data_IF_219055350877
#
_entry.id   IF_219055350877
#
_cell.length_a   1.000
_cell.length_b   1.000
_cell.length_c   1.000
_cell.angle_alpha   90.00
_cell.angle_beta   90.00
_cell.angle_gamma   90.00
#
_symmetry.space_group_name_H-M   'P 1'
#
loop_
_entity.id
_entity.type
_entity.pdbx_description
1 polymer ?
#
# COMPACT_ATOMS: atom_id res chain seq x y z
N UNK A 1 -8.57 -23.05 30.06
CA UNK A 1 -9.16 -23.37 28.25
C UNK A 1 -7.77 -23.01 27.70
N UNK A 2 -7.57 -24.13 26.78
CA UNK A 2 -6.21 -23.56 25.61
C UNK A 2 -5.84 -22.87 25.44
N UNK A 3 -7.48 -22.07 24.22
CA UNK A 3 -7.18 -20.83 23.49
C UNK A 3 -6.88 -19.61 25.10
N UNK A 4 -6.84 -19.78 25.70
CA UNK A 4 -6.32 -18.74 26.68
C UNK A 4 -4.98 -18.63 27.07
N UNK A 5 -4.30 -20.47 27.07
CA UNK A 5 -2.94 -20.03 27.82
C UNK A 5 -2.24 -20.17 26.77
N UNK A 6 -2.77 -20.31 25.08
CA UNK A 6 -1.92 -19.77 23.66
C UNK A 6 -2.08 -18.97 23.88
N UNK A 7 -2.97 -17.58 24.19
CA UNK A 7 -2.90 -16.38 24.04
C UNK A 7 -1.56 -15.37 25.30
N UNK A 8 -1.53 -16.37 26.36
CA UNK A 8 -0.27 -15.68 27.12
C UNK A 8 0.47 -16.25 26.70
N UNK A 9 0.71 -17.63 26.46
CA UNK A 9 2.18 -17.90 25.69
C UNK A 9 2.67 -16.72 24.58
N UNK A 10 1.93 -16.51 23.52
CA UNK A 10 2.48 -15.35 22.20
C UNK A 10 2.52 -14.13 23.44
N UNK A 11 2.02 -13.68 24.57
CA UNK A 11 2.47 -12.99 25.10
C UNK A 11 3.69 -12.95 26.08
N UNK A 12 3.54 -14.10 26.90
CA UNK A 12 5.27 -14.32 27.64
C UNK A 12 6.21 -14.49 26.77
N UNK A 13 6.07 -14.70 25.40
CA UNK A 13 7.02 -15.28 24.40
C UNK A 13 7.72 -14.09 23.84
N UNK A 14 7.20 -13.25 23.67
CA UNK A 14 7.04 -12.10 23.23
C UNK A 14 7.69 -10.78 24.16
N UNK A 15 7.63 -11.10 25.64
CA UNK A 15 8.33 -10.40 26.88
C UNK A 15 9.40 -10.79 26.99
N UNK A 16 9.85 -12.28 26.45
CA UNK A 16 11.26 -13.07 27.12
C UNK A 16 11.97 -12.04 25.71
N UNK A 17 11.75 -11.78 24.68
CA UNK A 17 12.77 -10.83 24.14
C UNK A 17 12.50 -10.20 23.82
N UNK A 18 11.42 -8.79 25.19
CA UNK A 18 12.16 -7.31 25.37
C UNK A 18 11.46 -6.66 24.71
N UNK A 19 10.16 -7.18 24.20
CA UNK A 19 8.97 -6.62 22.81
C UNK A 19 7.83 -6.91 23.20
N UNK A 20 6.95 -6.10 22.83
CA UNK A 20 5.28 -6.42 22.48
C UNK A 20 5.20 -7.15 21.62
N UNK A 21 4.18 -8.07 21.61
CA UNK A 21 3.61 -8.67 20.23
C UNK A 21 3.45 -8.45 19.27
N UNK A 22 2.97 -7.24 19.27
CA UNK A 22 2.75 -6.59 17.95
C UNK A 22 4.11 -5.95 16.94
N UNK A 23 5.28 -5.41 18.08
CA UNK A 23 6.31 -5.02 17.49
C UNK A 23 7.40 -6.73 16.74
N UNK A 24 6.76 -7.67 16.76
CA UNK A 24 7.53 -8.63 16.94
C UNK A 24 6.24 -8.89 14.97
N UNK A 25 5.74 -8.73 15.54
CA UNK A 25 4.24 -8.83 14.17
C UNK A 25 4.33 -8.21 12.88
N UNK A 26 4.61 -7.05 13.26
CA UNK A 26 4.58 -5.49 12.33
C UNK A 26 5.82 -4.53 12.82
N UNK A 27 7.06 -5.37 12.31
CA UNK A 27 8.13 -4.54 12.45
C UNK A 27 8.22 -3.12 11.31
N UNK A 28 8.83 -2.43 11.55
CA UNK A 28 9.34 -1.27 10.86
C UNK A 28 10.71 -0.89 10.39
N UNK A 29 11.45 -1.91 11.49
CA UNK A 29 13.14 -1.45 10.70
C UNK A 29 13.13 -3.01 10.17
N UNK A 30 14.00 -2.87 9.25
CA UNK A 30 14.53 -3.52 7.91
C UNK A 30 13.12 -4.08 7.06
N UNK A 31 11.45 -3.70 7.63
CA UNK A 31 10.71 -4.02 6.49
C UNK A 31 10.00 -3.28 5.36
N UNK A 32 9.82 -3.60 4.78
CA UNK A 32 9.78 -3.16 3.17
C UNK A 32 8.77 -2.14 2.96
N UNK A 33 9.00 -0.93 2.55
CA UNK A 33 8.02 -0.21 1.16
C UNK A 33 8.29 -0.05 -0.47
N UNK A 34 7.46 0.61 -1.02
CA UNK A 34 7.45 0.26 -2.35
C UNK A 34 7.86 1.81 -2.91
N UNK A 35 8.30 2.50 -2.25
CA UNK A 35 8.58 3.96 -2.81
C UNK A 35 9.96 4.51 -1.82
N UNK A 36 10.64 5.41 -2.53
CA UNK A 36 12.22 6.00 -1.93
C UNK A 36 11.51 6.53 -0.83
N UNK A 37 11.68 6.57 -0.02
CA UNK A 37 11.97 7.18 1.31
C UNK A 37 12.85 8.82 1.37
N UNK A 38 13.73 8.78 0.28
CA UNK A 38 14.45 10.15 -0.03
C UNK A 38 13.84 11.00 -0.50
N UNK A 39 13.14 9.89 -2.07
CA UNK A 39 12.49 11.13 -3.34
C UNK A 39 10.86 11.25 -2.13
N UNK A 40 10.51 10.85 -1.28
CA UNK A 40 9.42 10.98 -1.01
C UNK A 40 9.09 11.14 0.62
N UNK A 41 9.77 12.30 1.11
CA UNK A 41 10.34 11.67 3.08
C UNK A 41 8.96 12.37 3.57
N UNK A 42 7.59 13.28 3.16
CA UNK A 42 6.59 13.38 3.74
C UNK A 42 5.53 12.14 3.36
N UNK A 43 5.24 11.58 2.54
CA UNK A 43 4.83 9.99 2.39
C UNK A 43 5.56 9.06 3.51
N UNK A 44 6.82 9.04 3.78
CA UNK A 44 7.27 8.63 4.50
C UNK A 44 6.98 8.46 5.79
N UNK A 45 6.84 10.06 6.13
CA UNK A 45 6.10 10.60 7.71
C UNK A 45 5.08 9.38 7.96
N UNK A 46 4.34 9.86 6.87
CA UNK A 46 2.81 9.58 7.37
C UNK A 46 2.82 8.64 7.69
N UNK A 47 3.62 7.53 6.78
CA UNK A 47 3.25 6.25 6.73
C UNK A 47 3.98 5.79 8.00
N UNK A 48 5.27 6.04 8.29
CA UNK A 48 5.70 6.30 9.41
C UNK A 48 4.55 6.36 10.95
N UNK A 49 4.25 7.58 10.93
CA UNK A 49 2.64 7.79 11.39
C UNK A 49 1.69 6.66 11.93
N UNK A 50 1.41 6.28 10.19
CA UNK A 50 0.06 5.19 10.67
C UNK A 50 0.67 3.88 11.29
N UNK A 51 1.97 3.45 10.67
CA UNK A 51 2.29 2.24 11.15
C UNK A 51 2.59 1.95 12.68
N UNK A 52 3.08 2.76 12.81
CA UNK A 52 3.80 3.12 14.31
C UNK A 52 2.66 3.59 15.84
N UNK A 53 1.57 4.37 15.44
CA UNK A 53 0.13 4.25 15.87
C UNK A 53 -0.93 3.28 16.03
N UNK A 54 -0.97 2.42 14.81
CA UNK A 54 -2.07 1.76 14.56
C UNK A 54 -1.22 0.08 14.66
N UNK A 55 -0.19 -0.10 14.51
CA UNK A 55 0.24 -1.43 14.53
C UNK A 55 -0.15 -2.63 15.59
N UNK A 56 -0.61 -2.14 17.00
CA UNK A 56 -0.75 -2.42 17.64
C UNK A 56 -2.64 -2.82 17.96
N UNK A 57 -3.52 -2.41 17.23
CA UNK A 57 -4.44 -2.29 16.86
C UNK A 57 -4.85 -3.54 15.73
N UNK A 58 -3.96 -3.60 14.29
CA UNK A 58 -3.89 -4.58 13.27
C UNK A 58 -3.69 -5.81 14.05
N UNK A 59 -2.51 -5.87 14.78
CA UNK A 59 -2.19 -7.16 15.52
C UNK A 59 -3.43 -7.49 16.36
N UNK A 60 -4.12 -6.69 17.40
CA UNK A 60 -5.60 -7.04 18.30
C UNK A 60 -6.69 -7.57 17.19
N UNK A 61 -6.65 -7.13 15.66
CA UNK A 61 -7.72 -6.91 15.17
C UNK A 61 -6.98 -8.51 14.20
N UNK A 62 -6.23 -8.70 13.55
CA UNK A 62 -6.17 -10.07 13.06
C UNK A 62 -5.70 -11.36 14.08
N UNK A 63 -5.30 -11.07 15.16
CA UNK A 63 -4.85 -12.00 16.31
C UNK A 63 -6.47 -12.59 16.32
N UNK A 64 -7.22 -11.58 16.36
CA UNK A 64 -8.93 -11.63 16.61
C UNK A 64 -9.28 -12.54 18.46
N UNK A 65 -8.77 -12.34 19.44
CA UNK A 65 -8.36 -12.68 20.64
C UNK A 65 -10.06 -12.66 21.15
N UNK A 66 -10.99 -13.85 21.56
CA UNK A 66 -11.76 -13.50 22.58
C UNK A 66 -11.85 -12.72 23.51
N UNK A 67 -12.54 -11.53 23.56
CA UNK A 67 -12.86 -10.42 24.74
C UNK A 67 -14.01 -11.02 25.73
N UNK A 68 -13.82 -11.01 26.84
CA UNK A 68 -14.59 -11.57 27.77
C UNK A 68 -15.41 -10.11 28.51
N UNK A 69 -14.91 -9.11 28.10
CA UNK A 69 -15.94 -7.92 28.54
C UNK A 69 -16.45 -6.80 27.15
N UNK A 70 -17.28 -6.60 27.14
CA UNK A 70 -18.35 -6.02 26.37
C UNK A 70 -17.87 -4.55 26.18
N UNK A 71 -17.18 -3.72 27.24
CA UNK A 71 -16.53 -2.30 27.03
C UNK A 71 -14.60 -2.37 25.99
N UNK A 72 -14.45 -3.94 25.95
CA UNK A 72 -13.02 -3.96 25.43
C UNK A 72 -13.68 -4.17 23.77
N UNK A 73 -14.75 -4.89 23.57
CA UNK A 73 -15.19 -5.02 21.86
C UNK A 73 -15.77 -4.10 22.01
N UNK A 74 -16.15 -3.48 22.10
CA UNK A 74 -16.37 -1.82 21.68
C UNK A 74 -15.45 -0.94 21.52
N UNK A 75 -14.41 -1.41 22.85
CA UNK A 75 -13.08 0.10 22.24
C UNK A 75 -12.03 -0.61 21.03
N UNK A 76 -12.09 -2.23 20.61
CA UNK A 76 -11.31 -2.68 19.67
C UNK A 76 -12.21 -2.29 18.40
N UNK A 77 -14.25 -2.53 18.00
CA UNK A 77 -14.21 -2.25 17.29
C UNK A 77 -13.83 -0.24 16.73
N UNK A 78 -13.96 0.33 17.55
CA UNK A 78 -13.76 1.88 17.29
C UNK A 78 -12.13 1.98 16.87
N UNK A 79 -11.51 1.48 17.95
CA UNK A 79 -9.86 1.75 17.10
C UNK A 79 -9.55 0.99 15.99
N UNK A 80 -10.07 0.21 15.70
CA UNK A 80 -10.69 -0.82 13.91
C UNK A 80 -10.94 0.03 13.05
N UNK A 81 -12.39 0.79 13.46
CA UNK A 81 -12.83 1.75 12.22
C UNK A 81 -11.72 3.24 11.94
N UNK A 82 -11.15 3.54 13.42
CA UNK A 82 -10.18 4.65 12.88
C UNK A 82 -8.67 4.13 12.88
N UNK A 83 -8.74 3.02 12.76
CA UNK A 83 -7.65 2.57 11.97
C UNK A 83 -7.66 2.30 10.09
N UNK A 84 -8.98 2.03 10.19
CA UNK A 84 -9.40 1.62 8.62
C UNK A 84 -9.22 3.14 8.36
N UNK A 85 -9.99 4.27 8.60
CA UNK A 85 -9.79 5.59 8.39
C UNK A 85 -8.13 6.19 8.25
N UNK A 86 -7.57 5.70 8.96
CA UNK A 86 -6.38 6.12 8.37
C UNK A 86 -5.79 5.43 7.83
N UNK A 87 -5.33 4.76 7.10
CA UNK A 87 -5.62 3.92 6.22
C UNK A 87 -5.48 4.36 5.01
N UNK A 88 -7.45 4.73 5.00
CA UNK A 88 -7.72 5.37 3.87
C UNK A 88 -7.02 7.10 3.30
N UNK A 89 -6.87 7.66 4.40
CA UNK A 89 -5.74 8.71 4.79
C UNK A 89 -4.80 8.40 4.18
N UNK A 90 -3.97 7.57 4.14
CA UNK A 90 -2.71 7.21 3.76
C UNK A 90 -2.11 6.77 1.77
N UNK A 91 -3.67 6.00 2.02
CA UNK A 91 -3.99 5.97 0.74
C UNK A 91 -4.23 7.09 -0.15
N UNK A 92 -5.14 7.55 0.10
CA UNK A 92 -5.68 8.85 -0.21
C UNK A 92 -4.15 9.83 -0.76
N UNK A 93 -3.40 10.21 0.74
CA UNK A 93 -2.19 10.67 -0.05
C UNK A 93 -1.14 9.67 -0.93
N UNK A 94 -1.14 8.39 -0.98
CA UNK A 94 -0.57 7.73 -1.94
C UNK A 94 -1.05 8.00 -3.51
N UNK A 95 -2.31 8.36 -3.88
CA UNK A 95 -2.74 8.27 -5.19
C UNK A 95 -2.76 9.86 -5.66
N UNK A 96 -3.30 10.64 -4.42
CA UNK A 96 -2.75 12.02 -4.45
C UNK A 96 -1.25 12.94 -5.15
N UNK A 97 -0.44 11.75 -4.41
CA UNK A 97 1.30 11.79 -5.09
C UNK A 97 1.47 11.66 -6.32
N UNK A 98 0.94 10.49 -6.83
CA UNK A 98 1.10 9.47 -7.88
C UNK A 98 0.19 9.70 -9.07
N UNK A 99 -0.91 9.61 -8.10
CA UNK A 99 -2.18 9.08 -9.56
C UNK A 99 -2.91 7.56 -8.57
N UNK A 100 -4.17 7.06 -9.48
CA UNK A 100 -4.44 5.82 -8.96
C UNK A 100 -3.37 4.67 -9.54
N UNK A 101 -3.26 4.79 -10.90
CA UNK A 101 -2.24 3.92 -11.57
C UNK A 101 -0.97 3.58 -11.66
N UNK A 102 -0.44 4.75 -11.45
CA UNK A 102 0.87 4.79 -10.86
C UNK A 102 1.41 4.31 -9.41
N UNK A 103 0.48 4.86 -8.67
CA UNK A 103 0.43 4.50 -6.89
C UNK A 103 0.41 2.53 -7.27
N UNK A 104 -0.71 1.87 -8.19
CA UNK A 104 -0.47 0.40 -8.12
C UNK A 104 0.48 -0.35 -8.70
N UNK A 105 0.92 0.51 -10.00
CA UNK A 105 1.93 -0.07 -10.58
C UNK A 105 3.38 -0.04 -9.53
N UNK A 106 3.95 0.95 -8.73
CA UNK A 106 5.02 1.14 -7.63
C UNK A 106 4.71 0.38 -6.65
N UNK A 107 2.93 -0.06 -6.34
CA UNK A 107 2.88 -0.99 -4.93
C UNK A 107 3.20 -2.83 -5.57
N UNK A 108 2.76 -2.97 -6.69
CA UNK A 108 2.07 -3.95 -7.31
C UNK A 108 3.64 -4.47 -7.96
N UNK A 109 4.44 -3.49 -8.35
CA UNK A 109 5.78 -3.93 -8.83
C UNK A 109 7.12 -4.35 -7.97
N UNK A 110 6.22 -4.85 -6.45
CA UNK A 110 7.56 -5.08 -5.90
C UNK A 110 6.53 -6.09 -4.68
N UNK A 111 7.84 -6.72 -4.43
CA UNK A 111 7.47 -8.62 -3.53
C UNK A 111 8.26 -8.24 -2.44
N UNK A 112 7.32 -8.85 -1.26
CA UNK A 112 8.20 -8.67 -0.28
C UNK A 112 7.44 -8.96 1.42
N UNK A 113 7.38 -9.98 1.66
CA UNK A 113 6.98 -11.14 2.79
C UNK A 113 6.80 -9.89 4.17
N UNK A 114 7.76 -8.75 4.04
CA UNK A 114 7.93 -7.42 5.21
C UNK A 114 7.21 -6.39 4.80
N UNK A 115 6.42 -6.43 3.39
CA UNK A 115 5.85 -5.44 3.53
C UNK A 115 4.96 -4.17 4.15
N UNK A 116 5.03 -3.41 3.98
CA UNK A 116 4.83 -2.42 5.35
C UNK A 116 3.28 -1.54 4.67
N UNK A 117 2.71 -2.61 3.67
CA UNK A 117 1.09 -2.50 3.84
C UNK A 117 0.57 -3.75 4.73
N UNK A 118 -0.63 -3.03 5.79
CA UNK A 118 -1.39 -3.87 6.54
C UNK A 118 -2.71 -4.05 5.84
N UNK A 119 -2.61 -5.18 4.50
CA UNK A 119 -3.62 -5.92 3.75
C UNK A 119 -4.22 -6.36 4.44
N UNK A 120 -4.09 -6.60 5.99
CA UNK A 120 -4.93 -7.33 6.84
C UNK A 120 -6.66 -6.12 6.89
N UNK A 121 -7.76 -7.15 7.26
CA UNK A 121 -9.23 -6.63 7.49
C UNK A 121 -10.45 -7.79 6.67
N UNK A 122 -10.19 -8.75 6.67
CA UNK A 122 -11.47 -9.45 6.64
C UNK A 122 -12.61 -9.59 7.26
N UNK A 123 -13.91 -9.53 6.63
CA UNK A 123 -15.09 -9.42 7.76
C UNK A 123 -15.14 -10.49 8.38
N UNK A 124 -15.69 -10.36 10.16
CA UNK A 124 -15.52 -11.35 10.84
C UNK A 124 -16.74 -11.81 10.01
N UNK A 125 -16.56 -13.36 10.06
CA UNK A 125 -17.93 -14.54 9.57
C UNK A 125 -19.41 -14.14 9.57
N UNK A 126 -19.34 -13.55 10.78
CA UNK A 126 -21.37 -13.03 11.23
C UNK A 126 -21.30 -11.49 11.01
N UNK A 127 -20.06 -10.69 10.58
CA UNK A 127 -20.38 -9.11 9.95
C UNK A 127 -21.77 -9.16 8.75
N UNK A 128 -22.60 -7.73 8.59
CA UNK A 128 -23.12 -7.66 7.48
C UNK A 128 -22.10 -7.64 6.11
N UNK A 129 -21.08 -7.09 6.46
CA UNK A 129 -19.97 -6.84 4.97
C UNK A 129 -19.51 -8.38 4.91
N UNK A 130 -19.52 -9.56 5.67
CA UNK A 130 -19.47 -10.89 5.10
C UNK A 130 -20.05 -11.31 3.61
N UNK A 131 -21.42 -11.04 4.19
CA UNK A 131 -22.55 -11.43 3.01
C UNK A 131 -21.93 -10.80 1.39
N UNK A 132 -21.33 -9.73 1.45
CA UNK A 132 -20.63 -9.06 0.22
C UNK A 132 -19.14 -8.97 -0.17
N UNK A 133 -18.47 -9.71 0.68
CA UNK A 133 -17.10 -10.25 0.53
C UNK A 133 -17.22 -11.57 -0.04
N UNK A 134 -16.46 -12.17 -0.80
CA UNK A 134 -16.73 -13.37 -1.66
C UNK A 134 -15.13 -14.43 -0.90
N UNK A 135 -13.96 -13.62 -0.38
CA UNK A 135 -12.72 -13.71 0.45
C UNK A 135 -12.88 -14.48 2.03
N UNK A 136 -11.72 -15.09 2.52
CA UNK A 136 -11.72 -15.46 3.23
C UNK A 136 -12.17 -14.45 4.89
N UNK A 137 -13.10 -15.14 5.58
CA UNK A 137 -13.37 -14.61 6.56
C UNK A 137 -13.02 -14.76 8.41
N UNK A 138 -12.62 -13.69 8.87
CA UNK A 138 -11.81 -13.66 9.93
C UNK A 138 -12.84 -14.58 11.10
N UNK A 139 -12.24 -15.50 12.03
CA UNK A 139 -12.97 -16.10 12.98
C UNK A 139 -12.13 -15.64 14.16
N UNK A 140 -13.11 -15.68 15.43
CA UNK A 140 -12.25 -15.39 16.99
C UNK A 140 -11.27 -16.27 17.17
N UNK A 141 -10.37 -16.95 17.97
CA UNK A 141 -9.70 -17.80 18.23
C UNK A 141 -10.32 -19.12 18.88
N UNK A 142 -11.40 -18.77 19.62
CA UNK A 142 -12.09 -19.91 20.19
C UNK A 142 -13.25 -20.64 19.08
N UNK A 143 -13.49 -19.82 18.14
CA UNK A 143 -14.59 -20.82 17.26
C UNK A 143 -13.45 -20.87 15.98
N UNK A 144 -12.59 -20.57 15.86
CA UNK A 144 -11.13 -20.94 14.91
C UNK A 144 -11.02 -22.79 15.71
N UNK A 145 -10.44 -22.45 16.52
CA UNK A 145 -10.00 -23.81 17.35
C UNK A 145 -10.86 -24.76 17.50
N UNK A 146 -12.49 -24.11 17.17
CA UNK A 146 -13.05 -25.41 17.31
C UNK A 146 -13.72 -25.86 16.02
N UNK A 147 -13.43 -25.38 14.89
CA UNK A 147 -13.78 -25.10 13.52
C UNK A 147 -12.83 -25.99 12.43
N UNK A 148 -11.49 -25.54 12.78
CA UNK A 148 -10.24 -25.79 12.01
C UNK A 148 -8.87 -25.32 13.06
N UNK A 149 -8.35 -26.80 13.75
CA UNK A 149 -7.26 -26.66 14.50
C UNK A 149 -6.39 -26.34 13.81
N UNK A 150 -6.19 -27.04 12.62
CA UNK A 150 -4.75 -27.01 11.97
C UNK A 150 -4.36 -25.10 11.77
N UNK A 151 -5.51 -24.22 11.11
CA UNK A 151 -5.62 -22.96 10.92
C UNK A 151 -5.23 -22.41 12.03
N UNK A 152 -5.92 -22.58 13.46
CA UNK A 152 -5.91 -22.02 14.89
C UNK A 152 -4.39 -22.24 14.70
N UNK A 153 -3.89 -23.92 15.07
CA UNK A 153 -2.46 -23.78 15.63
C UNK A 153 -1.05 -22.72 14.41
N UNK A 154 -1.45 -23.05 13.28
CA UNK A 154 -0.76 -21.96 12.17
C UNK A 154 -0.59 -20.56 12.49
N UNK A 155 -1.70 -20.12 13.02
CA UNK A 155 -2.00 -18.42 12.94
C UNK A 155 -1.36 -17.95 14.68
N UNK A 156 -1.49 -19.60 15.60
CA UNK A 156 -0.63 -19.59 17.36
C UNK A 156 0.80 -19.11 16.96
N UNK A 157 1.04 -19.73 16.18
CA UNK A 157 2.48 -20.03 15.62
C UNK A 157 3.35 -18.99 15.01
N UNK A 158 1.99 -18.45 14.06
CA UNK A 158 2.71 -17.14 12.85
C UNK A 158 2.25 -15.80 14.06
N UNK A 159 2.21 -15.74 14.96
CA UNK A 159 1.63 -14.77 15.61
C UNK A 159 2.43 -13.68 16.08
N UNK A 160 3.97 -14.02 16.28
CA UNK A 160 4.98 -13.57 16.23
C UNK A 160 6.03 -13.56 15.27
N UNK A 161 5.70 -13.57 14.24
CA UNK A 161 6.45 -14.45 13.25
C UNK A 161 6.09 -12.72 12.58
N UNK A 162 7.07 -12.05 11.44
CA UNK A 162 6.39 -10.79 10.79
C UNK A 162 5.67 -11.11 9.63
N UNK A 163 4.47 -10.01 9.98
CA UNK A 163 2.96 -9.99 9.11
C UNK A 163 2.32 -11.70 8.83
N UNK A 164 2.89 -12.56 9.44
CA UNK A 164 2.88 -13.86 9.29
C UNK A 164 1.23 -14.34 9.53
N UNK A 165 0.52 -13.67 10.35
CA UNK A 165 -1.12 -12.87 10.62
C UNK A 165 -1.73 -12.28 9.70
N UNK A 166 -1.31 -11.47 8.94
CA UNK A 166 -1.91 -11.52 7.31
C UNK A 166 -2.18 -12.70 6.32
N UNK A 167 -1.68 -13.39 6.75
CA UNK A 167 -1.60 -14.69 5.48
C UNK A 167 -2.91 -14.68 5.06
N UNK A 168 -3.63 -14.93 3.97
CA UNK A 168 -4.77 -14.69 3.35
C UNK A 168 -5.76 -13.67 3.60
N UNK A 169 -4.94 -12.48 3.26
CA UNK A 169 -5.59 -11.34 3.78
C UNK A 169 -6.13 -10.83 2.05
N UNK A 170 -6.86 -9.62 1.94
CA UNK A 170 -6.56 -8.94 0.36
C UNK A 170 -5.49 -9.29 -0.45
N UNK A 171 -6.02 -9.77 -1.60
CA UNK A 171 -4.81 -10.17 -2.51
C UNK A 171 -4.52 -9.05 -3.29
N UNK A 172 -4.56 -8.01 -3.47
CA UNK A 172 -4.09 -6.60 -4.12
C UNK A 172 -4.79 -5.20 -3.32
N UNK A 173 -4.53 -4.05 -3.69
CA UNK A 173 -5.21 -3.25 -2.96
C UNK A 173 -6.33 -2.65 -3.65
N UNK A 174 -6.29 -3.43 -5.19
CA UNK A 174 -8.22 -2.95 -5.58
C UNK A 174 -9.54 -3.92 -4.90
N UNK A 175 -8.55 -5.13 -4.32
CA UNK A 175 -9.69 -5.45 -3.46
C UNK A 175 -9.85 -5.24 -2.22
N UNK A 176 -8.79 -4.85 -1.57
CA UNK A 176 -8.67 -3.66 -0.50
C UNK A 176 -9.78 -2.75 -0.22
N UNK A 177 -9.66 -1.74 -1.57
CA UNK A 177 -10.39 -0.58 -1.51
C UNK A 177 -11.81 -0.63 -2.20
N UNK A 178 -11.97 -1.63 -2.84
CA UNK A 178 -13.81 -2.20 -3.36
C UNK A 178 -14.45 -2.78 -1.88
N UNK A 179 -13.50 -3.87 -1.70
CA UNK A 179 -14.48 -4.58 0.03
C UNK A 179 -13.75 -4.26 1.30
N UNK A 180 -13.19 -3.12 1.48
CA UNK A 180 -12.74 -2.72 2.84
C UNK A 180 -14.42 -3.20 3.96
N UNK A 181 -13.73 -4.07 4.66
CA UNK A 181 -15.08 -4.22 5.47
C UNK A 181 -15.95 -3.30 6.38
N UNK A 182 -15.10 -2.13 6.50
CA UNK A 182 -16.15 -1.27 7.06
C UNK A 182 -16.32 0.53 6.63
N UNK A 183 -15.73 0.40 5.09
CA UNK A 183 -15.69 1.69 3.84
C UNK A 183 -16.14 1.52 3.16
N UNK A 184 -16.79 2.23 2.55
CA UNK A 184 -17.09 1.89 0.99
C UNK A 184 -16.00 2.96 0.16
N UNK A 185 -14.87 2.39 0.22
CA UNK A 185 -13.77 3.54 0.05
C UNK A 185 -13.82 4.09 -1.10
N UNK A 186 -14.03 3.55 -2.13
CA UNK A 186 -14.78 4.23 -3.57
C UNK A 186 -16.07 4.52 -3.80
N UNK A 187 -16.92 4.21 -2.65
CA UNK A 187 -18.07 4.70 -2.50
C UNK A 187 -18.13 6.10 -2.53
N UNK A 188 -18.86 7.29 -3.46
CA UNK A 188 -18.54 8.98 -3.10
C UNK A 188 -19.78 9.07 -2.16
N UNK A 189 -20.79 8.10 -1.86
CA UNK A 189 -21.73 8.61 -0.90
C UNK A 189 -21.55 8.26 0.11
N UNK A 190 -20.59 7.62 0.33
CA UNK A 190 -20.19 7.50 1.88
C UNK A 190 -19.75 8.08 2.86
N UNK A 191 -20.06 7.98 3.81
CA UNK A 191 -19.63 9.16 4.55
C UNK A 191 -18.08 9.35 4.47
N UNK A 192 -17.66 10.43 4.72
CA UNK A 192 -16.06 10.87 4.68
C UNK A 192 -15.02 9.70 5.31
N UNK A 193 -15.46 9.45 6.71
CA UNK A 193 -14.24 9.00 7.01
C UNK A 193 -14.56 7.25 7.12
N UNK A 194 -15.27 7.22 6.15
CA UNK A 194 -15.47 5.41 5.47
C UNK A 194 -15.43 5.49 4.00
N UNK A 195 -14.67 6.55 3.34
CA UNK A 195 -13.99 6.32 1.97
C UNK A 195 -13.09 7.53 1.90
N UNK A 196 -12.34 7.37 0.99
CA UNK A 196 -11.32 8.19 0.34
C UNK A 196 -11.84 9.80 -0.06
N UNK A 197 -10.59 10.58 0.28
CA UNK A 197 -11.70 11.91 -0.16
C UNK A 197 -11.97 12.16 -1.73
N UNK A 198 -12.46 13.37 -1.27
CA UNK A 198 -13.59 13.60 -3.30
C UNK A 198 -12.35 13.92 -4.17
N UNK A 199 -11.13 14.55 -3.70
CA UNK A 199 -10.09 14.96 -4.82
C UNK A 199 -9.71 13.38 -4.73
N UNK A 200 -9.24 12.79 -4.11
CA UNK A 200 -8.75 11.63 -4.38
C UNK A 200 -9.45 10.75 -5.24
N UNK A 201 -11.01 10.31 -4.83
CA UNK A 201 -12.06 9.87 -5.77
C UNK A 201 -12.01 10.92 -7.15
N UNK A 202 -11.16 12.17 -7.34
CA UNK A 202 -11.28 12.53 -8.69
C UNK A 202 -10.61 12.54 -9.16
N UNK A 203 -9.23 12.01 -9.00
CA UNK A 203 -7.71 11.19 -9.53
C UNK A 203 -8.03 10.18 -9.62
N UNK A 204 -8.87 9.25 -8.83
CA UNK A 204 -9.19 7.72 -9.41
C UNK A 204 -10.02 7.85 -10.58
N UNK A 205 -10.94 8.63 -10.51
CA UNK A 205 -12.19 8.52 -11.76
C UNK A 205 -10.93 8.92 -12.96
N UNK A 206 -10.30 10.12 -13.11
CA UNK A 206 -9.44 10.95 -13.85
C UNK A 206 -8.87 9.77 -14.50
N UNK A 207 -7.93 8.97 -13.43
CA UNK A 207 -7.09 7.88 -14.59
C UNK A 207 -8.17 7.20 -15.05
N UNK A 208 -9.41 6.78 -14.54
CA UNK A 208 -9.89 5.23 -15.49
C UNK A 208 -10.61 6.21 -16.70
N UNK A 209 -10.57 7.50 -16.75
CA UNK A 209 -11.17 8.32 -18.30
C UNK A 209 -9.90 8.66 -19.21
N UNK A 210 -8.78 8.46 -18.52
CA UNK A 210 -7.69 8.98 -19.57
C UNK A 210 -7.51 7.62 -20.25
N UNK A 211 -8.32 6.67 -20.22
CA UNK A 211 -7.79 5.23 -21.14
C UNK A 211 -7.04 4.72 -21.67
N UNK A 212 -5.77 4.97 -20.26
CA UNK A 212 -4.53 4.63 -19.93
C UNK A 212 -5.34 2.69 -19.66
N UNK A 213 -5.22 2.12 -21.28
CA UNK A 213 -4.48 0.27 -20.30
C UNK A 213 -3.90 0.04 -19.12
N UNK A 214 -4.95 -0.51 -17.93
CA UNK A 214 -4.43 -0.77 -16.40
C UNK A 214 -3.34 -1.65 -16.96
N UNK A 215 -2.21 -2.08 -16.01
CA UNK A 215 -0.97 -3.10 -16.50
C UNK A 215 -1.92 -4.60 -15.70
N UNK A 216 -3.08 -4.32 -15.17
CA UNK A 216 -3.64 -5.46 -14.88
C UNK A 216 -5.04 -5.15 -14.81
N UNK A 217 -5.69 -6.29 -15.28
CA UNK A 217 -7.02 -6.24 -15.36
C UNK A 217 -8.40 -5.99 -13.77
N UNK A 218 -7.58 -6.40 -12.83
CA UNK A 218 -7.92 -6.52 -11.63
C UNK A 218 -8.02 -5.09 -11.36
N UNK A 219 -7.26 -3.84 -11.59
CA UNK A 219 -7.01 -2.91 -11.19
C UNK A 219 -8.14 -1.78 -11.22
N UNK A 220 -9.25 -2.63 -11.75
CA UNK A 220 -10.04 -1.29 -12.14
C UNK A 220 -11.91 -2.98 -12.21
N UNK A 221 -12.98 -2.40 -11.59
CA UNK A 221 -13.76 -3.56 -11.75
C UNK A 221 -14.76 -2.74 -13.21
N UNK A 222 -15.99 -3.48 -13.43
CA UNK A 222 -16.51 -3.07 -14.39
C UNK A 222 -17.25 -1.51 -14.10
N UNK A 223 -17.21 -0.41 -14.78
CA UNK A 223 -17.82 0.59 -14.25
C UNK A 223 -19.27 1.02 -14.66
N UNK A 224 -19.91 -0.27 -14.91
CA UNK A 224 -21.50 0.01 -15.30
C UNK A 224 -22.10 -0.47 -14.05
N UNK A 225 -21.48 -1.37 -13.37
CA UNK A 225 -21.74 -1.89 -12.06
C UNK A 225 -20.94 -1.38 -10.61
N UNK A 226 -21.77 -2.07 -9.25
CA UNK A 226 -21.48 -1.83 -8.16
C UNK A 226 -20.73 -0.35 -8.24
N UNK A 227 -19.69 -0.32 -7.07
CA UNK A 227 -19.11 1.14 -6.41
C UNK A 227 -18.31 1.99 -7.52
N UNK A 228 -17.80 0.96 -8.82
CA UNK A 228 -17.41 1.45 -10.01
C UNK A 228 -18.37 2.35 -10.91
N UNK A 229 -19.56 2.12 -10.77
CA UNK A 229 -20.65 2.56 -11.43
C UNK A 229 -21.08 3.98 -10.36
N UNK A 230 -21.01 3.77 -8.92
CA UNK A 230 -21.39 4.62 -8.42
C UNK A 230 -20.41 6.11 -8.69
N UNK A 231 -19.13 6.07 -8.86
CA UNK A 231 -17.68 6.61 -8.77
C UNK A 231 -18.08 7.12 -10.05
N UNK A 232 -18.27 6.55 -11.24
CA UNK A 232 -17.94 6.81 -12.61
C UNK A 232 -19.31 7.89 -12.60
N UNK A 233 -20.70 7.70 -11.95
CA UNK A 233 -21.73 8.45 -12.07
C UNK A 233 -21.89 9.66 -11.17
N UNK A 234 -21.16 9.61 -10.30
CA UNK A 234 -21.12 10.53 -9.30
C UNK A 234 -20.89 12.27 -10.17
N UNK A 235 -21.79 13.64 -9.96
CA UNK A 235 -21.73 14.63 -10.67
C UNK A 235 -20.66 15.36 -9.29
N UNK A 236 -21.05 15.29 -8.28
CA UNK A 236 -19.75 15.47 -7.84
C UNK A 236 -18.01 15.62 -7.76
N UNK A 237 -18.04 14.16 -8.19
CA UNK A 237 -16.62 13.53 -8.36
C UNK A 237 -15.99 13.85 -9.69
N UNK A 238 -17.18 13.93 -11.19
CA UNK A 238 -16.79 14.54 -12.56
C UNK A 238 -16.77 15.65 -12.29
N UNK A 239 -17.36 16.79 -11.56
CA UNK A 239 -16.69 18.12 -11.94
C UNK A 239 -15.44 18.06 -11.12
N UNK A 240 -14.96 17.62 -9.82
CA UNK A 240 -13.96 17.92 -9.86
C UNK A 240 -12.98 17.30 -10.04
N UNK A 241 -13.08 16.31 -10.51
CA UNK A 241 -12.02 15.48 -11.47
C UNK A 241 -11.73 16.55 -13.22
N UNK A 242 -12.61 16.99 -13.64
CA UNK A 242 -12.46 18.43 -14.47
C UNK A 242 -11.53 19.23 -14.02
N UNK A 243 -11.88 19.64 -13.07
CA UNK A 243 -11.24 21.06 -12.33
C UNK A 243 -9.97 20.40 -11.99
N UNK A 244 -9.16 19.28 -11.39
CA UNK A 244 -8.23 18.28 -11.46
C UNK A 244 -7.41 18.02 -12.38
N UNK A 245 -8.06 17.76 -13.59
CA UNK A 245 -7.23 17.90 -14.90
C UNK A 245 -7.37 19.26 -15.31
N UNK A 246 -7.99 20.06 -15.11
CA UNK A 246 -6.90 21.64 -15.42
C UNK A 246 -5.97 21.63 -14.44
N UNK A 247 -6.07 21.90 -13.27
CA UNK A 247 -5.07 22.03 -12.30
C UNK A 247 -4.08 21.10 -12.76
N UNK A 248 -3.64 20.34 -13.50
CA UNK A 248 -2.33 19.11 -13.43
C UNK A 248 -1.87 19.95 -14.86
N UNK A 249 -2.76 20.32 -15.96
CA UNK A 249 -2.42 20.77 -16.81
C UNK A 249 -1.26 21.84 -17.01
N UNK A 250 -1.99 22.69 -15.66
CA UNK A 250 -1.80 23.69 -15.87
C UNK A 250 -0.43 24.07 -14.64
N UNK A 251 0.19 22.55 -13.90
CA UNK A 251 0.98 22.23 -13.10
C UNK A 251 0.60 23.37 -11.72
N UNK A 252 -0.23 23.34 -11.39
CA UNK A 252 -0.95 24.12 -10.49
C UNK A 252 -1.07 23.06 -9.21
N UNK A 253 -1.22 21.64 -9.35
CA UNK A 253 -1.87 20.97 -8.52
C UNK A 253 -0.78 20.67 -7.65
N UNK A 254 -0.99 20.37 -6.09
CA UNK A 254 0.26 20.26 -5.17
C UNK A 254 -0.50 19.34 -4.44
N UNK A 255 0.09 17.76 -4.23
CA UNK A 255 -0.65 16.93 -3.57
C UNK A 255 -0.22 17.19 -1.66
N UNK A 256 -1.11 16.38 -1.00
CA UNK A 256 -1.49 17.29 0.27
C UNK A 256 -0.36 17.15 0.86
N UNK A 257 -0.07 18.31 1.88
CA UNK A 257 1.69 18.37 2.15
C UNK A 257 1.22 17.81 4.17
N UNK A 258 2.62 16.98 4.15
CA UNK A 258 2.56 15.85 5.56
C UNK A 258 3.51 16.75 6.23
N UNK A 259 3.22 17.20 7.66
CA UNK A 259 3.77 17.99 8.39
C UNK A 259 4.83 17.21 8.84
N UNK A 260 6.20 17.98 9.25
CA UNK A 260 7.52 17.13 9.35
C UNK A 260 7.25 16.51 10.96
N UNK A 261 8.18 15.36 11.08
CA UNK A 261 8.18 15.04 12.56
C UNK A 261 8.46 15.62 13.38
N UNK A 262 7.90 15.47 14.94
CA UNK A 262 8.21 16.89 15.93
C UNK A 262 9.09 15.82 17.03
N UNK A 263 10.05 16.35 17.60
CA UNK A 263 10.96 15.74 18.90
C UNK A 263 9.75 15.09 19.78
N UNK A 264 8.73 15.41 19.83
CA UNK A 264 8.19 14.64 20.80
C UNK A 264 7.54 13.02 20.43
N UNK A 265 7.66 13.14 18.89
CA UNK A 265 7.12 11.65 17.81
C UNK A 265 8.36 10.74 18.04
N UNK A 266 9.65 11.60 18.22
CA UNK A 266 10.94 10.88 17.73
C UNK A 266 11.16 9.93 19.37
N UNK A 267 10.29 11.10 20.67
CA UNK A 267 10.64 9.99 22.03
C UNK A 267 9.67 9.69 22.75
N UNK A 268 8.22 8.87 21.72
CA UNK A 268 6.97 8.78 22.30
C UNK A 268 7.86 6.96 22.46
N UNK A 269 7.27 6.70 23.72
CA UNK A 269 7.89 5.33 24.18
C UNK A 269 6.57 4.22 23.35
N UNK A 270 7.78 3.33 22.98
CA UNK A 270 7.04 2.07 21.86
C UNK A 270 7.10 2.30 20.39
N UNK A 271 7.65 3.34 20.22
CA UNK A 271 7.78 3.86 18.57
C UNK A 271 9.35 3.26 18.02
N UNK A 272 8.89 2.93 17.31
CA UNK A 272 10.79 2.43 16.30
C UNK A 272 11.20 3.65 15.52
N UNK A 273 12.35 4.07 16.14
CA UNK A 273 12.96 5.42 15.10
C UNK A 273 12.39 4.92 13.49
N UNK A 274 12.26 5.95 13.07
CA UNK A 274 12.13 6.19 11.66
C UNK A 274 13.83 6.49 10.86
N UNK A 275 14.46 6.89 11.52
CA UNK A 275 15.81 6.82 10.84
C UNK A 275 17.14 6.47 11.85
N UNK A 276 18.02 6.01 11.29
CA UNK A 276 19.14 5.47 11.97
C UNK A 276 20.17 6.30 12.75
N UNK A 277 21.07 6.25 13.40
CA UNK A 277 22.03 7.40 13.86
C UNK A 277 22.70 8.27 12.67
N UNK A 278 22.97 7.57 11.21
CA UNK A 278 23.46 8.15 10.28
C UNK A 278 22.39 8.73 9.61
N UNK A 279 21.36 8.87 10.07
CA UNK A 279 19.95 9.79 8.84
C UNK A 279 19.92 8.92 8.16
N UNK A 280 20.34 7.28 7.71
CA UNK A 280 19.28 6.61 7.32
C UNK A 280 17.93 5.97 7.46
N UNK A 281 16.92 5.94 6.61
CA UNK A 281 15.62 5.57 6.94
C UNK A 281 15.80 3.81 7.58
N UNK A 282 15.19 3.27 8.70
CA UNK A 282 15.68 2.41 9.27
C UNK A 282 14.30 1.31 8.01
N UNK A 283 13.55 1.07 7.69
CA UNK A 283 12.42 0.84 6.65
C UNK A 283 13.15 1.11 5.47
N UNK A 284 13.49 -0.51 4.70
CA UNK A 284 14.30 -0.52 3.03
C UNK A 284 13.77 -0.51 1.94
N UNK A 285 13.91 0.30 0.94
CA UNK A 285 12.99 0.14 -0.02
C UNK A 285 12.95 -1.42 -0.69
N UNK A 286 11.51 -2.15 -1.27
CA UNK A 286 11.57 -2.94 -1.94
C UNK A 286 12.52 -3.45 -2.91
N UNK A 287 12.92 -4.36 -3.41
CA UNK A 287 13.23 -4.66 -4.50
C UNK A 287 11.98 -4.45 -5.26
N UNK A 288 12.41 -4.30 -6.86
CA UNK A 288 11.63 -4.31 -7.93
C UNK A 288 11.59 -5.56 -8.55
N UNK A 289 10.67 -5.94 -8.94
CA UNK A 289 10.42 -7.46 -9.65
C UNK A 289 10.81 -7.32 -10.80
N UNK A 290 11.94 -7.30 -10.92
CA UNK A 290 12.54 -7.92 -12.85
C UNK A 290 11.64 -8.62 -13.51
N UNK A 291 10.86 -8.14 -14.66
CA UNK A 291 9.94 -9.22 -15.59
C UNK A 291 9.43 -8.46 -16.34
N UNK A 292 8.59 -7.53 -16.02
CA UNK A 292 7.36 -6.78 -16.78
C UNK A 292 7.47 -5.07 -17.17
N UNK A 293 7.71 -4.56 -18.18
CA UNK A 293 6.92 -3.34 -18.80
C UNK A 293 8.15 -2.03 -17.90
N UNK A 294 9.40 -1.88 -18.34
CA UNK A 294 9.95 -0.50 -18.36
C UNK A 294 9.83 0.23 -20.02
N UNK A 295 8.46 0.71 -20.06
CA UNK A 295 8.79 1.53 -21.13
C UNK A 295 7.99 2.93 -20.51
N UNK A 296 8.66 3.86 -20.12
CA UNK A 296 7.89 5.06 -19.49
C UNK A 296 9.16 5.62 -18.82
N UNK A 297 10.09 6.65 -19.72
CA UNK A 297 10.70 7.48 -19.51
C UNK A 297 12.48 7.69 -20.35
N UNK A 298 12.66 8.57 -21.59
CA UNK A 298 13.31 8.74 -22.32
C UNK A 298 13.47 9.82 -23.65
N UNK A 299 12.60 11.17 -23.27
CA UNK A 299 12.97 12.11 -24.26
C UNK A 299 12.85 13.25 -23.39
N UNK A 300 14.01 14.50 -23.52
CA UNK A 300 14.83 14.66 -24.57
C UNK A 300 16.40 15.52 -23.97
N UNK A 301 17.23 15.15 -24.60
CA UNK A 301 18.29 15.53 -24.36
C UNK A 301 18.40 16.61 -25.38
N UNK A 302 18.37 17.71 -25.33
CA UNK A 302 19.03 17.89 -26.69
C UNK A 302 19.96 18.11 -27.45
N UNK A 303 20.15 18.21 -28.78
CA UNK A 303 21.16 18.45 -29.97
C UNK A 303 22.12 19.42 -29.35
N UNK A 304 23.30 19.13 -29.25
CA UNK A 304 24.58 20.07 -29.49
C UNK A 304 25.10 19.80 -30.62
N UNK A 305 25.58 20.25 -31.60
CA UNK A 305 26.52 19.81 -32.65
C UNK A 305 27.52 19.84 -32.65
N UNK A 306 28.67 19.13 -33.44
CA UNK A 306 29.67 19.15 -33.79
C UNK A 306 31.16 19.63 -33.12
N UNK A 307 32.02 18.73 -32.80
CA UNK A 307 33.21 19.15 -33.27
C UNK A 307 34.10 17.54 -33.51
N UNK A 308 34.59 17.78 -35.17
CA UNK A 308 35.28 16.59 -35.66
C UNK A 308 36.68 17.05 -35.35
N UNK A 309 37.83 16.50 -35.27
CA UNK A 309 39.06 16.10 -35.01
C UNK A 309 39.47 14.73 -35.91
N UNK A 310 39.82 15.04 -36.87
CA UNK A 310 40.72 14.20 -38.05
C UNK A 310 41.81 13.16 -37.34
N UNK A 311 42.14 12.23 -37.65
CA UNK A 311 43.37 11.26 -38.12
C UNK A 311 43.06 11.24 -39.21
N UNK A 312 44.06 11.65 -40.01
CA UNK A 312 44.13 11.06 -41.61
C UNK A 312 45.55 9.98 -41.01
N UNK A 313 45.63 8.72 -41.54
CA UNK A 313 46.40 8.23 -42.06
C UNK A 313 46.24 7.14 -42.96
N UNK A 314 46.74 8.05 -44.52
CA UNK A 314 47.13 7.37 -45.40
C UNK A 314 47.17 6.14 -46.13
N UNK A 315 46.26 5.26 -46.66
CA UNK A 315 46.72 4.44 -47.60
C UNK A 315 46.18 4.77 -49.49
N UNK A 316 47.34 5.31 -49.92
CA UNK A 316 47.69 4.79 -51.13
C UNK A 316 46.30 4.79 -52.22
N UNK A 317 45.48 5.66 -53.31
CA UNK A 317 44.86 5.40 -54.64
C UNK A 317 45.84 5.08 -55.53
N UNK A 318 45.71 3.37 -55.85
CA UNK A 318 45.79 3.23 -57.60
C UNK A 318 44.09 2.80 -58.37
N UNK A 319 43.49 3.46 -58.79
CA UNK A 319 42.68 3.57 -59.90
C UNK A 319 42.90 3.54 -61.46
N UNK A 320 42.06 2.66 -62.31
CA UNK A 320 41.40 1.27 -62.59
C UNK A 320 41.70 0.85 -63.84
N UNK A 321 40.97 0.10 -64.46
CA UNK A 321 40.46 -0.01 -65.48
C UNK A 321 40.80 -1.74 -66.59
N UNK A 322 39.03 -2.02 -66.33
CA UNK A 322 38.60 -3.07 -67.60
C UNK A 322 38.73 -4.19 -67.52
N UNK A 323 37.68 -4.82 -68.29
CA UNK A 323 37.63 -6.37 -68.87
C UNK A 323 38.24 -6.78 -69.99
N UNK A 324 38.66 -8.05 -70.13
CA UNK A 324 38.09 -9.07 -71.43
C UNK A 324 38.76 -10.05 -71.00
N UNK A 325 38.27 -11.20 -71.09
CA UNK A 325 38.19 -12.35 -72.17
C UNK A 325 38.89 -13.55 -72.06
N UNK A 326 39.27 -14.48 -71.95
CA UNK A 326 39.27 -15.78 -72.76
C UNK A 326 38.78 -16.90 -71.51
#
# INVERSE_FOLDING_TARGET
MKVGQDIEAIYRKAANMHKPPYELTYPWTESKVWYDPEEYPDLHVAHWRLWMTYRRHFFDWQLNAPLKVNSQRGARRRWKQTACAERLHFLSLCIETWGYYDFLRRFERVDGDRLLMWFGGHPGKNSPDARKYDGPTILNLTSLYAQDEAEYKARVAGALKPFQLDQGGFRNLTELLVYTVYTGALDPDEKPNGRLADETLAMVRLDIEKKVEPWHEWWMGDTKIGVWSKLMNNPRIKQLAEDLAKRIEQRLYKPHLVPPVTSSEMKKTGWTPMQRPDGTYTAEIAAVLEGEGSEASDIESSNEEEEEEKEEEDQLEEKPESPLQE
#
